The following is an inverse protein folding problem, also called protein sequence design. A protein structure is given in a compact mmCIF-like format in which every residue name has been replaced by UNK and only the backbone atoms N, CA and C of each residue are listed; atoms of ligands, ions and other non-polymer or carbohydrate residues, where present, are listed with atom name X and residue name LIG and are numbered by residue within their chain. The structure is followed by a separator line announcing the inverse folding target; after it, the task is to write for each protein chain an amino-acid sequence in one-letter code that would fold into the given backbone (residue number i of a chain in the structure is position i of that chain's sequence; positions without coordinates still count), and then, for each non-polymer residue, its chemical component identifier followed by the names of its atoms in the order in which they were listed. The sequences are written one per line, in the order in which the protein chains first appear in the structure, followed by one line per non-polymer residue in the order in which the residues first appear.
data_IF_316925027533
#
_entry.id   IF_316925027533
#
_cell.length_a   1.000
_cell.length_b   1.000
_cell.length_c   1.000
_cell.angle_alpha   90.00
_cell.angle_beta   90.00
_cell.angle_gamma   90.00
#
_symmetry.space_group_name_H-M   'P 1'
#
loop_
_entity.id
_entity.type
_entity.pdbx_description
1 polymer ?
#
# COMPACT_ATOMS: atom_id res chain seq x y z
N UNK A 1 -14.23 6.75 -1.14
CA UNK A 1 -14.56 6.90 -2.57
C UNK A 1 -15.13 8.18 -3.07
N UNK A 2 -14.98 8.18 -4.48
CA UNK A 2 -15.49 9.17 -5.04
C UNK A 2 -17.05 9.22 -5.76
N UNK A 3 -17.36 9.78 -5.93
CA UNK A 3 -18.70 10.10 -6.49
C UNK A 3 -18.77 9.36 -7.72
N UNK A 4 -19.80 8.42 -8.16
CA UNK A 4 -19.45 7.62 -9.72
C UNK A 4 -19.63 9.03 -10.66
N UNK A 5 -18.65 8.86 -11.79
CA UNK A 5 -18.76 10.17 -12.68
C UNK A 5 -17.66 11.35 -12.55
N UNK A 6 -17.15 11.11 -11.33
CA UNK A 6 -16.20 12.51 -11.31
C UNK A 6 -14.58 11.78 -11.40
N UNK A 7 -13.99 12.28 -11.36
CA UNK A 7 -12.21 11.71 -11.29
C UNK A 7 -11.79 10.85 -10.49
N UNK A 8 -12.50 10.39 -9.83
CA UNK A 8 -12.56 9.07 -9.05
C UNK A 8 -11.39 8.60 -8.66
N UNK A 9 -10.78 8.41 -7.66
CA UNK A 9 -9.55 8.34 -7.32
C UNK A 9 -8.60 8.30 -8.21
N UNK A 10 -8.70 9.10 -9.01
CA UNK A 10 -7.56 9.99 -10.07
C UNK A 10 -6.45 10.67 -9.34
N UNK A 11 -7.06 10.75 -8.43
CA UNK A 11 -5.91 11.90 -7.09
C UNK A 11 -6.36 11.60 -5.81
N UNK A 12 -5.41 11.57 -4.83
CA UNK A 12 -5.84 11.95 -3.48
C UNK A 12 -4.32 12.46 -2.81
N UNK A 13 -4.90 13.41 -1.98
CA UNK A 13 -4.17 14.21 -1.19
C UNK A 13 -3.81 13.80 0.53
N UNK A 14 -2.47 13.36 0.73
CA UNK A 14 -2.30 12.64 1.97
C UNK A 14 -1.21 13.91 2.76
N UNK A 15 -2.15 13.93 4.12
CA UNK A 15 -1.05 14.76 5.06
C UNK A 15 -0.41 14.12 6.22
N UNK A 16 0.90 14.18 5.97
CA UNK A 16 1.81 14.06 7.18
C UNK A 16 1.35 14.44 8.38
N UNK A 17 1.33 12.85 9.07
CA UNK A 17 1.07 12.52 10.37
C UNK A 17 2.04 14.10 11.70
N UNK A 18 2.89 14.28 11.22
CA UNK A 18 4.01 15.50 11.84
C UNK A 18 4.68 16.29 10.42
N UNK A 19 4.22 17.18 10.17
CA UNK A 19 5.32 18.02 8.89
C UNK A 19 7.04 17.22 9.79
N UNK A 20 7.75 17.41 8.46
CA UNK A 20 9.26 16.89 8.65
C UNK A 20 10.09 17.48 7.82
N UNK A 21 11.25 17.42 7.57
CA UNK A 21 12.41 18.19 6.83
C UNK A 21 12.44 16.59 5.95
N UNK A 22 12.88 16.69 4.62
CA UNK A 22 12.56 15.02 3.57
C UNK A 22 13.96 15.28 3.07
N UNK A 23 14.87 14.18 2.69
CA UNK A 23 15.38 14.18 1.38
C UNK A 23 14.69 13.15 0.78
N UNK A 24 14.32 12.09 1.13
CA UNK A 24 13.13 11.41 -0.11
C UNK A 24 12.07 11.07 0.73
N UNK A 25 11.03 10.72 -0.06
CA UNK A 25 9.62 10.41 0.01
C UNK A 25 9.58 8.44 -0.01
N UNK A 26 9.15 7.67 0.20
CA UNK A 26 9.24 6.16 0.21
C UNK A 26 7.61 6.55 -0.16
N UNK A 27 7.03 5.75 -1.39
CA UNK A 27 5.39 5.46 -1.63
C UNK A 27 5.82 3.83 -1.46
N UNK A 28 5.05 3.17 -0.39
CA UNK A 28 4.65 1.86 -0.57
C UNK A 28 3.48 1.52 -1.52
N UNK A 29 3.41 1.30 -2.40
CA UNK A 29 2.53 0.61 -3.93
C UNK A 29 2.61 -0.47 -4.52
N UNK A 30 1.45 -0.45 -5.24
CA UNK A 30 1.17 -1.45 -6.17
C UNK A 30 -0.14 -0.85 -7.19
N UNK A 31 0.35 -1.56 -8.62
CA UNK A 31 -0.67 -1.70 -9.47
C UNK A 31 -1.75 -3.03 -10.08
N UNK A 32 -2.75 -2.81 -9.55
CA UNK A 32 -3.48 -4.06 -9.80
C UNK A 32 -4.05 -4.24 -11.38
N UNK A 33 -4.14 -3.62 -12.39
CA UNK A 33 -3.98 -3.87 -13.42
C UNK A 33 -2.70 -3.40 -14.49
N UNK A 34 -1.58 -4.08 -14.22
CA UNK A 34 -0.76 -3.67 -14.45
C UNK A 34 0.29 -2.42 -14.20
N UNK A 35 1.63 -2.59 -14.58
CA UNK A 35 2.05 -1.58 -14.02
C UNK A 35 1.91 -0.04 -14.69
N UNK A 36 1.86 0.75 -14.15
CA UNK A 36 1.84 2.55 -14.50
C UNK A 36 2.68 3.54 -13.59
N UNK A 37 2.27 4.90 -13.92
CA UNK A 37 2.73 5.66 -13.39
C UNK A 37 1.80 6.50 -12.69
N UNK A 38 2.69 7.43 -12.09
CA UNK A 38 1.97 8.42 -10.90
C UNK A 38 3.18 9.61 -10.74
N UNK A 39 1.82 11.30 -10.67
CA UNK A 39 2.83 12.20 -10.30
C UNK A 39 2.56 12.69 -8.74
N UNK A 40 3.47 13.57 -8.27
CA UNK A 40 3.57 13.40 -7.37
C UNK A 40 3.71 15.06 -6.85
N UNK A 41 2.36 15.64 -6.14
CA UNK A 41 3.21 16.95 -5.81
C UNK A 41 3.06 16.77 -4.51
N UNK A 42 4.70 17.35 -3.84
CA UNK A 42 4.47 17.55 -2.56
C UNK A 42 4.91 19.15 -2.03
N UNK A 43 4.09 18.97 -1.05
CA UNK A 43 3.48 20.69 -0.73
C UNK A 43 4.18 20.65 0.76
N UNK A 44 5.05 21.63 0.34
CA UNK A 44 5.91 22.55 1.72
C UNK A 44 5.27 23.22 2.98
N UNK A 45 5.53 23.59 4.15
CA UNK A 45 4.82 24.17 5.05
C UNK A 45 5.58 25.72 4.88
N UNK A 46 5.98 26.07 3.34
CA UNK A 46 6.01 27.97 3.16
C UNK A 46 5.46 28.47 2.31
N UNK A 47 4.64 27.21 2.04
CA UNK A 47 3.27 27.04 0.93
C UNK A 47 4.17 26.84 -0.58
N UNK A 48 5.38 26.43 -0.80
CA UNK A 48 5.94 26.19 -2.21
C UNK A 48 5.50 24.48 -1.86
N UNK A 49 5.73 24.26 -3.92
CA UNK A 49 5.36 22.74 -4.11
C UNK A 49 6.54 22.31 -4.94
N UNK A 50 6.72 21.11 -4.73
CA UNK A 50 7.28 20.29 -5.80
C UNK A 50 6.89 19.29 -6.60
N UNK A 51 6.91 19.36 -7.96
CA UNK A 51 6.14 18.30 -8.83
C UNK A 51 7.25 16.97 -8.82
N UNK A 52 7.13 16.19 -9.13
CA UNK A 52 8.13 14.88 -9.46
C UNK A 52 6.61 14.03 -10.57
N UNK A 53 7.60 13.83 -11.90
CA UNK A 53 6.31 13.30 -12.77
C UNK A 53 7.10 11.84 -12.96
N UNK A 54 5.83 10.84 -13.44
CA UNK A 54 5.94 9.63 -14.04
C UNK A 54 6.83 8.50 -13.19
N UNK A 55 6.49 9.03 -12.07
CA UNK A 55 6.87 7.63 -10.89
C UNK A 55 6.32 6.56 -11.34
N UNK A 56 7.30 5.17 -11.72
CA UNK A 56 6.73 4.57 -12.17
C UNK A 56 6.22 3.70 -10.34
N UNK A 57 5.45 2.56 -11.17
CA UNK A 57 4.82 1.74 -10.17
C UNK A 57 4.44 0.53 -10.58
N UNK A 58 5.02 -0.46 -10.14
CA UNK A 58 5.09 -1.66 -10.55
C UNK A 58 3.46 -2.67 -10.46
N UNK A 59 3.44 -3.33 -11.65
CA UNK A 59 2.04 -4.44 -11.08
C UNK A 59 2.31 -5.28 -9.60
N UNK A 60 1.20 -4.84 -9.24
CA UNK A 60 1.14 -6.50 -8.25
C UNK A 60 1.37 -8.00 -8.43
N UNK A 61 0.92 -8.62 -9.31
CA UNK A 61 1.18 -9.80 -10.00
C UNK A 61 3.31 -9.79 -10.76
N UNK A 62 3.59 -10.25 -9.58
CA UNK A 62 5.24 -10.31 -10.02
C UNK A 62 5.64 -11.61 -10.59
N UNK A 63 6.93 -11.62 -11.59
CA UNK A 63 7.24 -13.34 -11.75
C UNK A 63 8.28 -13.17 -10.80
N UNK A 64 9.18 -11.83 -10.52
CA UNK A 64 10.06 -12.35 -9.17
C UNK A 64 9.85 -10.95 -8.05
N UNK A 65 10.13 -11.39 -7.62
CA UNK A 65 10.00 -10.77 -5.78
C UNK A 65 11.13 -9.25 -6.10
N UNK A 66 11.81 -9.13 -6.90
CA UNK A 66 13.49 -8.40 -7.14
C UNK A 66 12.41 -7.05 -7.27
N UNK A 67 13.02 -6.37 -6.19
CA UNK A 67 12.88 -4.98 -5.96
C UNK A 67 11.82 -5.11 -5.19
N UNK A 68 10.98 -5.97 -5.05
CA UNK A 68 9.86 -5.55 -3.86
C UNK A 68 10.08 -5.56 -2.15
N UNK A 69 9.44 -4.30 -1.89
CA UNK A 69 9.09 -4.52 -0.33
C UNK A 69 8.60 -6.05 0.54
N UNK A 70 7.60 -6.36 -0.16
CA UNK A 70 6.83 -7.59 0.11
C UNK A 70 6.77 -8.16 -1.05
N UNK A 71 6.25 -9.54 -1.10
CA UNK A 71 6.35 -10.73 -1.65
C UNK A 71 5.48 -11.76 -1.50
N UNK A 72 4.71 -12.22 -1.76
CA UNK A 72 4.52 -13.67 -1.47
C UNK A 72 3.91 -14.55 -2.77
N UNK A 73 4.02 -15.69 -2.72
CA UNK A 73 4.14 -16.73 -3.85
C UNK A 73 2.36 -17.56 -3.00
N UNK A 74 1.73 -17.32 -4.58
CA UNK A 74 0.15 -17.88 -4.66
C UNK A 74 -0.76 -17.07 -3.36
N UNK A 75 -1.95 -17.22 -4.02
CA UNK A 75 -3.30 -16.94 -3.02
C UNK A 75 -3.90 -18.18 -3.92
N UNK A 76 -4.88 -18.27 -2.51
CA UNK A 76 -6.35 -18.92 -2.68
C UNK A 76 -7.26 -17.97 -3.85
N UNK A 77 -7.24 -18.39 -4.22
CA UNK A 77 -8.69 -18.01 -4.96
C UNK A 77 -9.95 -18.44 -4.67
N UNK A 78 -11.12 -18.00 -5.40
CA UNK A 78 -12.40 -17.68 -4.61
C UNK A 78 -13.23 -18.87 -4.82
N UNK A 79 -12.78 -19.81 -6.06
CA UNK A 79 -13.00 -21.15 -5.88
C UNK A 79 -12.26 -22.23 -5.40
N UNK A 80 -11.22 -21.85 -4.08
CA UNK A 80 -10.51 -22.78 -3.59
C UNK A 80 -9.53 -22.88 -4.16
N UNK A 81 -9.29 -22.55 -5.75
CA UNK A 81 -7.83 -22.71 -6.60
C UNK A 81 -6.63 -22.05 -6.15
N UNK A 82 -5.61 -23.17 -5.88
CA UNK A 82 -4.37 -22.19 -5.82
C UNK A 82 -4.07 -21.54 -7.15
N UNK A 83 -3.42 -20.28 -6.56
CA UNK A 83 -2.80 -19.51 -7.73
C UNK A 83 -1.50 -18.94 -7.53
N UNK A 84 -0.56 -19.36 -8.47
CA UNK A 84 0.98 -19.79 -8.78
C UNK A 84 1.32 -17.91 -8.47
N UNK A 85 0.95 -17.33 -8.97
CA UNK A 85 1.49 -16.30 -9.03
C UNK A 85 1.99 -15.07 -7.85
N UNK A 86 3.22 -14.83 -8.15
CA UNK A 86 4.00 -14.11 -7.14
C UNK A 86 3.25 -12.20 -6.81
N UNK A 87 2.74 -12.19 -5.37
CA UNK A 87 2.14 -10.79 -5.50
C UNK A 87 3.00 -9.80 -4.47
N UNK A 88 3.19 -8.53 -4.93
CA UNK A 88 4.41 -8.35 -4.16
C UNK A 88 3.49 -6.24 -3.97
N UNK A 89 3.99 -5.84 -3.03
CA UNK A 89 4.26 -4.69 -2.71
C UNK A 89 5.72 -4.10 -2.59
N UNK A 90 5.80 -2.66 -3.97
CA UNK A 90 7.08 -2.13 -3.98
C UNK A 90 7.17 -0.57 -3.08
N UNK A 91 8.52 -0.90 -3.10
CA UNK A 91 9.06 0.96 -2.57
C UNK A 91 8.86 2.19 -3.62
N UNK A 92 8.63 2.74 -3.78
CA UNK A 92 9.40 4.13 -5.22
C UNK A 92 9.70 4.91 -4.45
N UNK A 93 11.00 5.33 -4.54
CA UNK A 93 11.20 6.59 -3.66
C UNK A 93 11.78 7.66 -4.88
N UNK A 94 11.61 8.63 -4.19
CA UNK A 94 11.28 10.25 -4.49
C UNK A 94 12.41 11.08 -4.02
N UNK A 95 12.96 11.56 -4.47
CA UNK A 95 14.36 12.64 -4.12
C UNK A 95 13.81 13.71 -3.93
N UNK A 96 13.96 14.45 -3.40
CA UNK A 96 13.45 15.80 -2.84
C UNK A 96 14.78 16.65 -3.18
N UNK A 97 14.16 17.50 -3.90
CA UNK A 97 15.24 18.54 -4.07
C UNK A 97 15.71 19.58 -3.04
N UNK A 98 14.11 20.26 -2.34
CA UNK A 98 14.48 21.06 -1.62
C UNK A 98 14.23 19.91 0.23
N UNK A 99 15.52 20.04 0.87
CA UNK A 99 15.74 19.60 1.99
C UNK A 99 15.36 20.04 3.55
N UNK A 100 15.29 21.64 3.14
CA UNK A 100 15.33 22.55 3.82
C UNK A 100 14.13 23.56 4.49
N UNK A 101 13.03 22.86 4.02
CA UNK A 101 12.01 23.13 4.20
C UNK A 101 10.83 21.63 4.65
N UNK A 102 9.94 21.79 5.48
CA UNK A 102 9.10 20.70 6.07
C UNK A 102 7.95 20.47 5.01
N UNK A 103 7.80 18.75 5.07
CA UNK A 103 6.64 18.48 4.25
C UNK A 103 5.69 18.41 4.70
N UNK A 104 4.87 18.85 4.65
CA UNK A 104 3.48 18.69 5.31
C UNK A 104 2.05 17.58 5.05
N UNK A 105 2.58 17.82 3.27
CA UNK A 105 1.52 16.42 2.48
C UNK A 105 2.07 16.01 1.01
N UNK A 106 1.49 15.52 0.67
CA UNK A 106 1.49 14.95 -0.58
C UNK A 106 0.44 14.42 -1.52
N UNK A 107 0.18 15.31 -2.89
CA UNK A 107 -1.18 15.12 -3.75
C UNK A 107 -0.28 13.99 -4.54
N UNK A 108 -1.21 12.65 -4.61
CA UNK A 108 -0.91 11.43 -5.89
C UNK A 108 -1.61 11.41 -6.94
N UNK A 109 -1.39 11.77 -8.25
CA UNK A 109 -2.57 11.50 -8.86
C UNK A 109 -2.12 10.28 -9.97
N UNK A 110 -2.60 9.54 -10.97
CA UNK A 110 -2.53 8.90 -12.10
C UNK A 110 -1.68 9.58 -12.99
N UNK A 111 -0.95 9.23 -14.45
CA UNK A 111 0.20 9.57 -14.85
C UNK A 111 -1.18 9.50 -15.88
N UNK A 112 -1.84 8.47 -16.27
CA UNK A 112 -2.24 7.32 -16.98
C UNK A 112 -4.07 7.19 -16.84
N UNK A 113 -5.01 7.66 -18.29
CA UNK A 113 -6.03 7.46 -17.67
C UNK A 113 -6.70 6.14 -17.80
N UNK A 114 -7.46 5.67 -17.00
CA UNK A 114 -7.98 3.90 -16.95
C UNK A 114 -7.30 2.89 -16.12
N UNK A 115 -6.37 3.93 -15.50
CA UNK A 115 -5.28 2.71 -14.87
C UNK A 115 -5.73 3.09 -13.37
N UNK A 116 -5.09 2.28 -11.90
CA UNK A 116 -5.37 2.41 -10.55
C UNK A 116 -3.78 1.96 -9.92
N UNK A 117 -4.15 2.57 -9.16
CA UNK A 117 -2.82 2.56 -8.02
C UNK A 117 -3.31 2.09 -6.66
N UNK A 118 -3.00 0.81 -6.14
CA UNK A 118 -3.06 1.15 -4.38
C UNK A 118 -2.02 1.54 -3.74
N UNK A 119 -1.86 2.26 -2.98
CA UNK A 119 -1.14 3.07 -2.08
C UNK A 119 -1.61 2.97 -0.33
N UNK A 120 -0.41 1.59 -0.01
CA UNK A 120 -0.53 1.50 1.47
C UNK A 120 0.50 2.51 2.50
N UNK A 121 1.14 3.25 2.31
CA UNK A 121 2.04 4.33 3.22
C UNK A 121 2.88 5.28 2.25
N UNK A 122 2.87 6.34 3.05
CA UNK A 122 4.07 7.14 2.53
C UNK A 122 5.25 7.52 3.73
N UNK A 123 6.58 7.40 3.78
CA UNK A 123 7.61 7.88 4.71
C UNK A 123 8.41 9.05 4.09
N UNK A 124 8.04 9.95 5.04
CA UNK A 124 9.60 10.54 4.57
C UNK A 124 10.61 10.55 5.46
N UNK A 125 11.95 10.60 4.94
CA UNK A 125 13.36 9.84 5.42
C UNK A 125 13.89 11.74 5.11
N UNK A 126 15.16 11.59 6.03
CA UNK A 126 16.04 12.77 5.90
C UNK A 126 17.22 11.90 5.19
N UNK A 127 17.46 10.72 4.98
CA UNK A 127 18.82 10.35 4.12
C UNK A 127 17.82 9.53 3.36
N UNK A 128 19.07 9.99 2.14
CA UNK A 128 18.94 9.86 0.31
C UNK A 128 18.82 8.51 0.05
N UNK A 129 18.04 8.24 -0.90
CA UNK A 129 17.09 6.76 -1.27
C UNK A 129 18.25 5.28 -0.88
N UNK A 130 19.59 6.00 -1.13
CA UNK A 130 20.51 4.82 -1.26
C UNK A 130 21.31 4.41 0.23
N UNK A 131 20.33 5.13 1.28
CA UNK A 131 21.24 5.06 2.79
C UNK A 131 19.91 4.31 3.36
N UNK A 132 18.71 4.19 3.39
CA UNK A 132 18.07 2.77 4.09
C UNK A 132 18.32 1.64 4.07
N UNK A 133 19.08 1.42 4.79
CA UNK A 133 19.94 -0.75 4.98
C UNK A 133 18.95 -1.13 5.60
N UNK A 134 18.57 -0.31 6.76
CA UNK A 134 17.62 -1.54 7.67
C UNK A 134 16.39 -1.08 7.75
N UNK A 135 15.50 -1.94 6.86
CA UNK A 135 13.78 -1.83 6.87
C UNK A 135 13.81 -2.54 7.43
N UNK A 136 12.61 -2.49 8.56
CA UNK A 136 11.39 -3.52 8.97
C UNK A 136 10.34 -2.57 8.79
N UNK A 137 9.33 -3.58 7.81
CA UNK A 137 7.93 -3.73 7.23
C UNK A 137 7.17 -4.73 8.40
N UNK A 138 6.75 -4.52 9.46
CA UNK A 138 5.28 -5.36 10.03
C UNK A 138 3.97 -5.21 9.41
N UNK A 139 3.79 -6.45 8.82
CA UNK A 139 2.81 -6.85 8.79
C UNK A 139 1.93 -7.62 9.80
N UNK A 140 0.62 -7.05 9.91
CA UNK A 140 -0.23 -7.27 11.08
C UNK A 140 -1.55 -8.07 9.91
N UNK A 141 -1.44 -9.05 9.91
CA UNK A 141 -2.75 -10.06 9.63
C UNK A 141 -4.06 -10.07 9.88
N UNK A 142 -5.11 -9.06 9.22
CA UNK A 142 -6.39 -9.49 10.27
C UNK A 142 -7.49 -10.25 9.16
N UNK A 143 -8.23 -10.47 9.76
CA UNK A 143 -9.41 -12.10 9.11
C UNK A 143 -10.09 -10.52 8.52
N UNK A 144 -10.47 -10.31 7.64
CA UNK A 144 -11.60 -9.68 6.67
C UNK A 144 -12.63 -10.39 6.88
N UNK A 145 -13.69 -9.90 7.66
CA UNK A 145 -14.99 -10.23 8.60
C UNK A 145 -15.97 -9.34 8.27
N UNK A 146 -16.57 -9.98 7.27
CA UNK A 146 -17.75 -8.65 7.18
C UNK A 146 -19.24 -8.93 7.89
N UNK A 147 -19.51 -7.88 8.58
CA UNK A 147 -20.80 -7.81 10.14
C UNK A 147 -22.18 -8.77 9.45
N UNK A 148 -22.12 -8.19 7.71
CA UNK A 148 -23.21 -8.81 7.32
C UNK A 148 -23.06 -8.59 5.84
N UNK A 149 -23.46 -9.94 4.91
CA UNK A 149 -23.30 -9.56 3.51
C UNK A 149 -24.40 -10.41 3.48
N UNK A 150 -24.36 -11.58 2.85
CA UNK A 150 -25.42 -12.70 2.16
C UNK A 150 -25.78 -13.25 3.69
N UNK A 151 -25.43 -13.10 4.61
CA UNK A 151 -26.20 -14.02 6.03
C UNK A 151 -25.89 -12.47 7.25
N UNK A 152 -26.66 -12.89 8.37
CA UNK A 152 -27.50 -11.70 9.38
C UNK A 152 -26.03 -11.75 10.27
N UNK A 153 -26.19 -10.32 11.13
CA UNK A 153 -25.37 -10.42 12.20
C UNK A 153 -25.80 -11.43 13.32
N UNK A 154 -26.46 -11.95 13.32
CA UNK A 154 -26.51 -13.13 14.51
C UNK A 154 -25.93 -14.16 13.72
N UNK A 155 -26.08 -14.81 12.45
CA UNK A 155 -24.85 -16.08 11.58
C UNK A 155 -23.13 -15.58 12.08
N UNK A 156 -22.99 -14.32 11.74
CA UNK A 156 -21.53 -13.49 12.23
C UNK A 156 -21.51 -14.19 13.20
N UNK A 157 -21.93 -13.59 14.59
CA UNK A 157 -21.49 -13.84 15.89
C UNK A 157 -21.99 -15.29 15.64
N UNK A 158 -22.65 -15.84 15.73
CA UNK A 158 -22.88 -17.58 16.18
C UNK A 158 -21.68 -18.65 15.81
N UNK A 159 -20.99 -18.26 14.11
CA UNK A 159 -20.65 -18.87 13.33
C UNK A 159 -19.46 -18.53 12.70
N UNK A 160 -19.30 -16.97 11.77
CA UNK A 160 -18.00 -16.86 11.47
C UNK A 160 -16.84 -16.15 12.25
N UNK A 161 -17.47 -15.49 13.27
CA UNK A 161 -16.18 -14.82 14.68
C UNK A 161 -15.87 -16.26 15.52
N UNK A 162 -16.83 -17.11 15.66
CA UNK A 162 -16.03 -18.41 16.12
C UNK A 162 -15.13 -19.15 15.55
N UNK A 163 -15.44 -19.48 14.19
CA UNK A 163 -14.75 -20.02 13.23
C UNK A 163 -13.92 -19.22 13.12
N UNK A 164 -13.86 -18.41 12.84
CA UNK A 164 -12.24 -17.84 12.64
C UNK A 164 -11.37 -17.14 13.91
N UNK A 165 -12.03 -17.35 14.82
CA UNK A 165 -10.86 -17.09 16.38
C UNK A 165 -10.49 -18.57 16.36
N UNK A 166 -10.83 -19.37 16.17
CA UNK A 166 -10.80 -21.41 16.10
C UNK A 166 -9.52 -20.96 15.13
N UNK A 167 -9.76 -21.44 14.14
CA UNK A 167 -8.56 -21.49 13.06
C UNK A 167 -7.14 -20.59 13.31
N UNK A 168 -7.87 -19.22 13.95
CA UNK A 168 -6.69 -18.56 14.35
C UNK A 168 -5.51 -18.77 15.33
N UNK A 169 -6.33 -19.05 16.57
CA UNK A 169 -5.54 -20.15 17.43
C UNK A 169 -5.30 -21.65 17.41
N UNK A 170 -5.60 -22.28 16.27
CA UNK A 170 -5.15 -23.64 15.68
C UNK A 170 -3.79 -23.05 14.93
N UNK A 171 -4.07 -21.87 14.33
CA UNK A 171 -2.77 -21.87 13.50
C UNK A 171 -1.78 -21.21 14.27
N UNK A 172 -1.86 -20.46 15.36
CA UNK A 172 -1.15 -20.07 16.44
C UNK A 172 -0.43 -21.05 17.01
N UNK A 173 -1.12 -22.04 17.39
CA UNK A 173 -0.73 -23.31 18.21
C UNK A 173 0.28 -24.34 17.27
N UNK A 174 0.03 -24.48 16.08
CA UNK A 174 0.47 -25.29 15.01
C UNK A 174 1.81 -24.73 14.34
N UNK A 175 2.12 -23.57 14.86
CA UNK A 175 3.36 -23.15 13.99
C UNK A 175 4.31 -22.05 14.49
N UNK A 176 4.70 -22.09 14.28
CA UNK A 176 6.02 -21.95 14.22
C UNK A 176 6.80 -20.65 13.86
N UNK A 177 5.80 -20.38 12.53
CA UNK A 177 6.06 -19.73 11.35
C UNK A 177 5.74 -18.33 11.24
N UNK A 178 5.03 -17.90 12.56
CA UNK A 178 4.63 -16.30 12.57
C UNK A 178 5.24 -15.55 13.52
N UNK A 179 6.38 -15.91 13.91
CA UNK A 179 7.57 -15.18 14.70
C UNK A 179 7.85 -14.00 13.21
#
# INVERSE_FOLDING_TARGET
DAAEGTDYGQRITIALATPQKARTLWLLATAPHGATKVNVTVHFADGSTQDINNIAIANWKATQSKGSAFWQLGLTNGDSSADDCNYALYEAPISLSDATHEVVSITVSLAEKGRSVCLFAVTATDKTSTAVKDKKLFFISNSHLDTQWNWTVKSTIADYVKNTLNQTFERFEDKDDHN
#
